data_IF_112146501771
#
_entry.id   IF_112146501771
#
_cell.length_a   1.000
_cell.length_b   1.000
_cell.length_c   1.000
_cell.angle_alpha   90.00
_cell.angle_beta   90.00
_cell.angle_gamma   90.00
#
_symmetry.space_group_name_H-M   'P 1'
#
loop_
_entity.id
_entity.type
_entity.pdbx_description
1 polymer ?
#
# COMPACT_ATOMS: atom_id res chain seq x y z
N UNK A 1 33.11 -6.76 -11.29
CA UNK A 1 32.23 -7.69 -10.82
C UNK A 1 32.13 -8.49 -9.81
N UNK A 2 31.17 -8.56 -9.18
CA UNK A 2 31.10 -9.26 -8.00
C UNK A 2 31.82 -10.65 -8.03
N UNK A 3 33.41 -11.06 -7.56
CA UNK A 3 33.88 -12.29 -7.95
C UNK A 3 33.40 -13.12 -7.16
N UNK A 4 32.53 -14.30 -7.89
CA UNK A 4 32.25 -16.15 -7.41
C UNK A 4 33.54 -16.55 -6.73
N UNK A 5 33.40 -17.20 -5.70
CA UNK A 5 33.93 -18.02 -4.58
C UNK A 5 33.57 -19.43 -4.77
N UNK A 6 34.32 -20.14 -5.30
CA UNK A 6 33.94 -21.64 -5.44
C UNK A 6 34.54 -22.57 -4.49
N UNK A 7 33.13 -23.04 -3.87
CA UNK A 7 32.81 -24.11 -2.87
C UNK A 7 33.03 -25.64 -3.53
N UNK A 8 33.19 -26.26 -2.42
CA UNK A 8 33.34 -27.77 -3.39
C UNK A 8 31.77 -28.20 -3.92
N UNK A 9 30.87 -28.19 -3.34
CA UNK A 9 29.41 -28.13 -3.46
C UNK A 9 28.54 -26.93 -3.83
N UNK A 10 29.19 -25.65 -3.68
CA UNK A 10 28.56 -24.42 -3.73
C UNK A 10 28.94 -23.29 -4.93
N UNK A 11 28.75 -22.25 -5.16
CA UNK A 11 29.17 -21.32 -5.88
C UNK A 11 28.48 -20.22 -4.91
N UNK A 12 29.63 -19.41 -4.48
CA UNK A 12 29.56 -18.08 -3.44
C UNK A 12 29.55 -16.84 -4.27
N UNK A 13 28.99 -15.85 -3.89
CA UNK A 13 28.79 -14.50 -4.07
C UNK A 13 29.88 -13.87 -2.95
N UNK A 14 31.21 -13.70 -3.67
CA UNK A 14 32.84 -13.57 -2.76
C UNK A 14 32.04 -11.63 -2.12
N UNK A 15 31.15 -10.95 -2.66
CA UNK A 15 30.78 -9.86 -1.55
C UNK A 15 29.88 -10.39 -0.15
N UNK A 16 28.83 -11.07 -0.87
CA UNK A 16 28.19 -11.04 0.35
C UNK A 16 27.82 -12.42 1.16
N UNK A 17 28.81 -13.67 0.77
CA UNK A 17 29.21 -14.37 1.03
C UNK A 17 28.20 -15.35 1.29
N UNK A 18 27.05 -15.15 0.25
CA UNK A 18 25.47 -15.88 -0.08
C UNK A 18 25.93 -17.13 -1.12
N UNK A 19 25.01 -18.60 -0.97
CA UNK A 19 25.25 -19.23 -2.00
C UNK A 19 24.08 -18.90 -3.53
N UNK A 20 24.98 -18.83 -4.21
CA UNK A 20 24.55 -18.57 -5.73
C UNK A 20 24.24 -19.21 -6.76
N UNK A 21 24.37 -20.80 -6.46
CA UNK A 21 24.38 -21.84 -7.28
C UNK A 21 25.04 -23.44 -6.03
N UNK A 22 24.27 -24.20 -6.76
CA UNK A 22 24.81 -25.32 -6.35
C UNK A 22 25.23 -26.51 -7.20
N UNK A 23 26.27 -27.72 -7.04
CA UNK A 23 26.83 -28.54 -7.89
C UNK A 23 26.45 -29.37 -8.24
N UNK A 24 25.75 -29.67 -9.47
CA UNK A 24 25.25 -31.12 -10.34
C UNK A 24 25.85 -32.10 -9.57
N UNK A 25 26.18 -32.76 -9.08
CA UNK A 25 26.97 -33.88 -8.74
C UNK A 25 26.77 -35.15 -9.96
N UNK A 26 25.78 -34.60 -11.04
CA UNK A 26 25.93 -35.85 -11.97
C UNK A 26 25.97 -35.22 -13.54
N UNK A 27 26.43 -33.92 -13.16
CA UNK A 27 26.56 -32.48 -14.54
C UNK A 27 28.14 -32.08 -14.37
N UNK A 28 29.01 -32.64 -13.38
CA UNK A 28 29.91 -32.35 -13.89
C UNK A 28 30.10 -30.49 -12.82
N UNK A 29 30.78 -29.78 -13.62
CA UNK A 29 30.93 -28.53 -13.03
C UNK A 29 30.00 -27.60 -13.17
N UNK A 30 28.70 -27.71 -13.65
CA UNK A 30 27.57 -26.81 -13.93
C UNK A 30 27.12 -26.54 -12.57
N UNK A 31 26.41 -25.68 -12.17
CA UNK A 31 26.04 -24.64 -10.94
C UNK A 31 24.72 -24.56 -11.44
N UNK A 32 23.69 -25.08 -10.85
CA UNK A 32 22.43 -24.39 -11.01
C UNK A 32 22.23 -23.19 -10.67
N UNK A 33 21.72 -21.95 -10.60
CA UNK A 33 21.31 -20.96 -10.05
C UNK A 33 20.56 -21.29 -8.47
N UNK A 34 20.62 -21.11 -7.56
CA UNK A 34 19.27 -20.98 -6.54
C UNK A 34 19.14 -19.56 -7.07
N UNK A 35 17.51 -19.64 -6.88
CA UNK A 35 16.64 -18.66 -7.15
C UNK A 35 16.75 -18.03 -5.78
N UNK A 36 17.74 -16.83 -6.11
CA UNK A 36 17.53 -15.90 -4.60
C UNK A 36 16.15 -15.62 -4.69
N UNK A 37 15.72 -15.33 -3.33
CA UNK A 37 14.98 -14.11 -2.74
C UNK A 37 15.04 -12.89 -2.92
N UNK A 38 14.99 -12.13 -3.98
CA UNK A 38 14.89 -11.13 -4.89
C UNK A 38 14.16 -10.29 -3.38
N UNK A 39 14.38 -8.87 -3.93
CA UNK A 39 13.87 -7.87 -2.85
C UNK A 39 12.76 -8.02 -2.54
N UNK A 40 12.28 -8.30 -1.00
CA UNK A 40 11.03 -8.34 -0.22
C UNK A 40 10.61 -7.21 0.37
N UNK A 41 9.85 -6.86 -0.06
CA UNK A 41 9.52 -5.84 0.59
C UNK A 41 8.22 -6.02 1.74
N UNK A 42 8.39 -5.48 2.71
CA UNK A 42 7.75 -6.25 4.25
C UNK A 42 7.10 -5.38 5.04
N UNK A 43 5.84 -5.06 4.81
CA UNK A 43 4.88 -4.61 5.82
C UNK A 43 5.52 -4.06 7.34
N UNK A 44 6.15 -3.18 7.84
CA UNK A 44 6.44 -3.01 9.23
C UNK A 44 5.19 -3.11 10.10
N UNK A 45 5.60 -3.67 11.36
CA UNK A 45 4.78 -4.50 12.67
C UNK A 45 3.36 -3.49 13.39
N UNK A 46 3.37 -2.63 12.40
CA UNK A 46 2.04 -1.57 13.20
C UNK A 46 1.21 -1.45 11.99
N UNK A 47 -0.04 -1.60 12.58
CA UNK A 47 -1.35 -1.67 11.31
C UNK A 47 -1.54 -0.53 10.67
N UNK A 48 -1.86 -0.08 9.76
CA UNK A 48 -2.32 1.16 9.00
C UNK A 48 -3.97 1.20 8.92
N UNK A 49 -4.42 1.43 10.42
CA UNK A 49 -6.19 1.73 10.42
C UNK A 49 -6.40 2.59 10.17
N UNK A 50 -6.91 3.31 9.07
CA UNK A 50 -7.72 4.58 8.57
C UNK A 50 -9.48 4.34 8.71
N UNK A 51 -10.06 6.13 8.70
CA UNK A 51 -10.96 6.29 8.59
C UNK A 51 -11.02 7.20 7.53
N UNK A 52 -12.71 7.48 7.40
CA UNK A 52 -12.85 8.54 5.74
C UNK A 52 -14.13 9.65 6.92
N UNK A 53 -14.05 11.05 6.92
CA UNK A 53 -15.15 11.78 7.21
C UNK A 53 -16.01 11.98 5.81
N UNK A 54 -17.58 12.43 6.24
CA UNK A 54 -18.50 12.35 5.07
C UNK A 54 -18.03 13.53 4.18
N UNK A 55 -18.30 13.24 2.82
CA UNK A 55 -17.68 14.40 2.02
C UNK A 55 -18.61 15.77 1.94
N UNK A 56 -19.40 15.69 3.04
CA UNK A 56 -19.55 17.34 3.52
C UNK A 56 -18.56 18.09 4.48
N UNK A 57 -17.35 17.14 4.92
CA UNK A 57 -16.43 17.81 5.70
C UNK A 57 -15.76 18.78 4.46
N UNK A 58 -15.96 19.54 4.64
CA UNK A 58 -15.06 20.14 3.25
C UNK A 58 -14.47 21.84 3.97
N UNK A 59 -13.63 22.64 3.04
CA UNK A 59 -13.74 23.98 3.39
C UNK A 59 -13.01 24.62 4.68
N UNK A 60 -12.01 23.22 5.14
CA UNK A 60 -11.52 23.24 5.91
C UNK A 60 -10.99 24.78 6.72
N UNK A 61 -10.81 24.87 7.79
CA UNK A 61 -9.95 25.59 8.91
C UNK A 61 -9.50 24.78 9.90
N UNK A 62 -8.57 25.53 10.64
CA UNK A 62 -8.30 24.74 12.07
C UNK A 62 -8.01 25.36 13.02
N UNK A 63 -8.06 25.12 14.05
CA UNK A 63 -7.74 26.19 15.47
C UNK A 63 -6.89 25.25 16.52
N UNK A 64 -6.93 25.56 17.32
CA UNK A 64 -5.84 25.07 19.01
C UNK A 64 -6.64 24.25 19.16
N UNK A 65 -6.88 22.99 19.96
CA UNK A 65 -7.17 22.65 20.72
C UNK A 65 -5.95 21.47 22.02
N UNK A 66 -5.48 22.41 22.53
CA UNK A 66 -4.42 22.20 23.66
C UNK A 66 -3.10 21.59 23.19
N UNK A 67 -3.28 22.23 22.15
CA UNK A 67 -1.71 22.27 21.54
C UNK A 67 -1.82 21.41 20.23
N UNK A 68 -2.50 20.87 19.91
CA UNK A 68 -3.01 19.84 19.05
C UNK A 68 -4.57 20.80 18.28
N UNK A 69 -4.13 20.09 16.42
CA UNK A 69 -4.49 20.67 15.42
C UNK A 69 -6.03 19.98 15.79
N UNK A 70 -7.37 21.47 15.41
CA UNK A 70 -8.60 20.51 15.40
C UNK A 70 -8.67 21.57 13.92
N UNK A 71 -9.60 20.24 12.95
CA UNK A 71 -9.54 20.61 12.01
C UNK A 71 -11.43 21.04 12.34
N UNK A 72 -11.80 22.13 11.77
CA UNK A 72 -12.84 22.62 11.89
C UNK A 72 -13.45 23.18 10.15
N UNK A 73 -15.01 22.38 9.81
CA UNK A 73 -15.74 22.95 8.81
C UNK A 73 -17.21 23.38 8.96
N UNK A 74 -18.40 23.43 8.23
CA UNK A 74 -19.28 23.91 8.64
C UNK A 74 -19.77 22.76 7.84
N UNK A 75 -19.66 21.53 7.13
CA UNK A 75 -19.86 20.59 6.76
C UNK A 75 -19.59 19.37 8.13
N UNK A 76 -20.46 18.61 8.39
CA UNK A 76 -20.66 17.51 9.21
C UNK A 76 -19.43 16.08 8.85
N UNK A 77 -18.68 15.76 9.57
CA UNK A 77 -17.83 14.56 9.51
C UNK A 77 -18.63 13.27 9.46
N UNK A 78 -19.33 12.51 10.07
CA UNK A 78 -20.39 11.86 10.43
C UNK A 78 -19.40 10.71 11.16
N UNK A 79 -18.93 11.10 11.65
CA UNK A 79 -17.70 10.13 12.51
C UNK A 79 -17.90 10.08 14.40
N UNK A 80 -17.76 8.94 14.60
CA UNK A 80 -17.71 8.91 16.13
C UNK A 80 -16.76 8.57 16.49
N UNK A 81 -16.43 8.73 18.29
CA UNK A 81 -15.27 7.97 18.72
C UNK A 81 -14.90 6.94 18.83
N UNK A 82 -15.57 6.17 19.07
CA UNK A 82 -15.78 4.70 18.97
C UNK A 82 -15.25 3.95 18.09
N UNK A 83 -15.24 4.66 16.96
CA UNK A 83 -14.91 4.43 15.02
C UNK A 83 -13.72 5.36 15.17
N UNK A 84 -13.78 6.63 15.41
CA UNK A 84 -12.13 7.21 14.48
C UNK A 84 -11.09 7.36 15.62
N UNK A 85 -11.58 7.47 17.12
CA UNK A 85 -10.44 7.44 17.48
C UNK A 85 -9.27 6.15 17.62
N UNK A 86 -8.05 7.14 17.83
CA UNK A 86 -6.75 6.00 17.31
C UNK A 86 -6.79 5.65 16.25
N UNK A 87 -7.62 6.06 15.05
CA UNK A 87 -7.79 5.50 13.89
C UNK A 87 -6.81 7.18 12.50
N UNK A 88 -6.52 6.48 11.48
CA UNK A 88 -5.84 7.77 11.03
C UNK A 88 -6.52 8.24 9.93
N UNK A 89 -7.07 9.57 9.36
CA UNK A 89 -7.19 10.60 8.74
C UNK A 89 -5.82 11.12 7.56
N UNK A 90 -5.86 11.12 6.38
CA UNK A 90 -5.43 11.86 5.28
C UNK A 90 -5.75 13.36 5.36
N UNK A 91 -4.85 13.97 6.05
CA UNK A 91 -4.87 15.49 5.68
C UNK A 91 -3.46 15.93 4.60
N UNK A 92 -4.07 16.54 3.91
CA UNK A 92 -3.12 17.65 3.30
C UNK A 92 -3.02 19.41 3.62
N UNK A 93 -2.07 19.97 3.08
CA UNK A 93 -2.09 21.07 3.14
C UNK A 93 -1.66 22.26 2.35
N UNK A 94 -2.17 22.91 2.06
CA UNK A 94 -1.75 24.42 0.74
C UNK A 94 -1.53 25.60 1.51
N UNK A 95 0.17 26.02 0.75
CA UNK A 95 0.27 27.49 1.27
C UNK A 95 1.06 27.90 2.61
N UNK A 96 1.17 26.89 3.29
CA UNK A 96 1.56 26.96 4.70
C UNK A 96 2.64 25.89 5.12
N UNK A 97 3.48 25.77 5.75
CA UNK A 97 4.38 25.09 7.42
C UNK A 97 3.96 23.71 7.43
N UNK A 98 2.58 23.19 7.24
CA UNK A 98 2.27 21.97 7.24
C UNK A 98 2.64 20.89 6.41
N UNK A 99 2.75 20.27 7.09
CA UNK A 99 3.34 18.43 6.72
C UNK A 99 2.02 17.38 5.89
N UNK A 100 2.09 17.22 4.79
CA UNK A 100 1.06 16.28 4.40
C UNK A 100 1.06 14.85 4.80
N UNK A 101 0.07 13.93 5.80
CA UNK A 101 0.39 12.88 6.15
C UNK A 101 -0.95 12.71 6.81
N UNK A 102 -0.62 11.02 7.21
CA UNK A 102 -1.61 10.40 7.90
C UNK A 102 -1.51 10.32 9.42
N UNK A 103 -2.40 11.20 10.28
CA UNK A 103 -2.63 11.61 11.32
C UNK A 103 -3.59 10.83 12.23
N UNK A 104 -3.16 10.65 13.18
CA UNK A 104 -4.08 9.81 14.43
C UNK A 104 -5.18 11.31 14.49
N UNK A 105 -6.62 10.37 14.83
CA UNK A 105 -7.87 10.97 15.30
C UNK A 105 -7.91 10.96 16.99
N UNK A 106 -7.27 12.23 18.05
CA UNK A 106 -7.71 11.83 19.16
C UNK A 106 -8.86 12.25 19.32
N UNK A 107 -9.80 12.89 19.30
CA UNK A 107 -11.08 13.36 19.25
C UNK A 107 -11.94 13.74 17.97
N UNK A 108 -13.35 13.35 18.16
CA UNK A 108 -14.65 13.91 17.10
C UNK A 108 -15.67 14.70 18.24
N UNK A 109 -16.15 15.93 17.81
CA UNK A 109 -16.63 16.77 18.61
C UNK A 109 -18.04 15.95 18.62
N UNK A 110 -18.62 16.14 19.51
CA UNK A 110 -20.24 16.12 19.58
C UNK A 110 -21.05 16.91 18.43
N UNK A 111 -20.71 18.04 18.38
CA UNK A 111 -20.89 19.08 17.75
C UNK A 111 -20.79 18.94 15.72
N UNK A 112 -20.00 17.59 15.46
CA UNK A 112 -19.93 16.56 14.33
C UNK A 112 -19.97 17.53 13.36
N UNK A 113 -18.68 18.72 13.55
CA UNK A 113 -17.97 19.64 12.59
C UNK A 113 -16.23 19.50 12.94
N UNK A 114 -16.09 19.03 13.96
CA UNK A 114 -14.85 19.13 14.06
C UNK A 114 -13.89 18.18 14.91
N UNK A 115 -12.95 17.77 14.04
CA UNK A 115 -11.95 16.83 14.34
C UNK A 115 -10.43 16.86 14.79
N UNK A 116 -10.45 16.39 15.96
CA UNK A 116 -8.83 16.94 16.48
C UNK A 116 -7.74 15.70 16.09
N UNK A 117 -6.93 16.09 15.29
CA UNK A 117 -5.89 15.48 14.99
C UNK A 117 -4.35 15.16 15.91
N UNK A 118 -3.57 14.50 16.13
CA UNK A 118 -2.16 14.49 16.78
C UNK A 118 -0.96 15.11 15.82
N UNK A 119 -1.49 16.13 15.56
CA UNK A 119 -0.29 16.91 15.14
C UNK A 119 -0.69 18.68 15.42
N UNK A 120 1.13 18.93 15.86
CA UNK A 120 1.20 20.39 16.69
C UNK A 120 0.23 21.51 16.31
N UNK A 121 -0.41 22.46 16.65
CA UNK A 121 -1.00 23.11 16.45
C UNK A 121 0.73 24.63 16.12
N UNK A 122 0.32 25.04 15.04
CA UNK A 122 1.34 25.93 15.16
C UNK A 122 0.23 27.30 13.89
N UNK A 123 0.76 28.61 14.01
CA UNK A 123 0.34 29.70 13.13
C UNK A 123 1.12 29.42 11.48
N UNK A 124 0.41 29.94 10.84
CA UNK A 124 0.64 29.27 9.35
C UNK A 124 0.72 28.01 9.33
N UNK A 125 0.10 27.26 9.38
CA UNK A 125 0.16 25.57 8.82
C UNK A 125 -0.39 25.86 7.38
N UNK A 126 -1.25 26.58 7.27
CA UNK A 126 -1.37 27.02 5.49
C UNK A 126 -3.14 26.31 5.58
N UNK A 127 -3.84 25.91 4.60
CA UNK A 127 -4.88 25.41 4.52
C UNK A 127 -5.64 23.99 4.19
N UNK A 128 -6.11 23.02 5.18
CA UNK A 128 -6.21 21.93 5.51
C UNK A 128 -7.01 20.98 4.14
N UNK A 129 -6.85 20.53 4.22
CA UNK A 129 -7.75 19.49 3.60
C UNK A 129 -7.72 18.24 3.82
N UNK A 130 -8.69 17.29 4.23
CA UNK A 130 -8.83 16.11 4.26
C UNK A 130 -9.62 15.17 3.46
N UNK A 131 -8.94 13.87 3.30
CA UNK A 131 -9.80 13.03 2.04
C UNK A 131 -10.73 12.37 2.99
N UNK A 132 -11.86 12.42 2.22
CA UNK A 132 -13.27 12.22 2.26
C UNK A 132 -13.51 11.00 1.92
N UNK A 133 -14.54 10.66 2.10
CA UNK A 133 -15.42 9.27 1.59
C UNK A 133 -15.27 9.12 -0.09
N UNK A 134 -15.76 7.73 -0.73
CA UNK A 134 -15.37 7.93 -1.53
C UNK A 134 -14.16 8.18 -2.74
N UNK A 135 -12.72 8.38 -2.00
CA UNK A 135 -11.74 8.82 -2.40
C UNK A 135 -10.18 7.63 -2.00
N UNK A 136 -9.23 7.25 -2.92
CA UNK A 136 -8.51 6.69 -2.55
C UNK A 136 -7.90 7.03 -1.22
N UNK A 137 -7.31 6.41 0.02
CA UNK A 137 -6.14 6.97 0.76
C UNK A 137 -4.95 5.56 0.45
N UNK A 138 -4.12 5.53 -0.10
CA UNK A 138 -2.60 5.35 0.20
C UNK A 138 -2.52 4.96 1.60
N UNK A 139 -2.61 3.58 2.01
CA UNK A 139 -2.31 2.64 3.19
C UNK A 139 -0.60 2.94 3.43
N UNK A 140 -0.13 2.36 2.40
CA UNK A 140 1.59 2.27 2.09
C UNK A 140 2.03 1.98 0.99
N UNK A 141 2.85 2.81 0.91
CA UNK A 141 3.85 3.09 -0.21
C UNK A 141 5.18 2.83 -0.38
N UNK A 142 5.86 2.13 -1.23
CA UNK A 142 7.36 1.44 -1.54
C UNK A 142 7.54 1.79 -2.81
N UNK A 143 9.18 2.45 -2.72
CA UNK A 143 9.80 2.12 -4.19
C UNK A 143 10.49 1.26 -4.48
N UNK A 144 10.25 0.74 -5.87
CA UNK A 144 10.25 -0.26 -6.39
C UNK A 144 11.66 0.18 -7.32
N UNK A 145 13.46 0.06 -6.60
CA UNK A 145 14.21 0.60 -7.75
C UNK A 145 14.25 0.72 -9.13
N UNK A 146 15.09 1.57 -9.88
CA UNK A 146 14.71 1.17 -11.25
C UNK A 146 15.70 -0.28 -11.45
N UNK A 147 15.59 -1.06 -12.72
CA UNK A 147 15.85 -2.26 -13.38
C UNK A 147 15.40 -2.85 -11.85
N UNK A 148 15.18 -2.86 -10.95
CA UNK A 148 14.78 -4.31 -10.27
C UNK A 148 13.70 -5.19 -10.59
N UNK A 149 13.09 -5.08 -11.57
CA UNK A 149 11.82 -5.95 -12.20
C UNK A 149 12.54 -6.03 -13.68
N UNK A 150 12.77 -7.21 -14.04
CA UNK A 150 13.01 -7.20 -15.40
C UNK A 150 12.16 -8.90 -15.96
N UNK A 151 12.73 -8.74 -17.52
CA UNK A 151 11.52 -9.70 -18.02
C UNK A 151 11.88 -11.13 -17.60
N UNK A 152 10.80 -11.89 -17.02
CA UNK A 152 11.09 -13.28 -16.63
C UNK A 152 10.80 -13.43 -15.20
N UNK A 153 11.16 -12.34 -14.35
CA UNK A 153 10.63 -12.16 -13.02
C UNK A 153 9.41 -12.42 -12.81
N UNK A 154 8.73 -13.18 -11.45
CA UNK A 154 7.60 -12.88 -10.94
C UNK A 154 7.72 -12.02 -10.10
N UNK A 155 6.39 -11.21 -9.28
CA UNK A 155 6.16 -10.47 -7.99
C UNK A 155 5.21 -10.69 -7.57
N UNK A 156 4.85 -10.72 -6.59
CA UNK A 156 4.29 -11.47 -5.44
C UNK A 156 3.49 -10.58 -4.80
N UNK A 157 2.51 -10.36 -4.43
CA UNK A 157 1.93 -8.90 -3.29
C UNK A 157 0.81 -10.22 -2.28
N UNK A 158 1.57 -10.29 -0.99
CA UNK A 158 0.51 -10.72 -0.19
C UNK A 158 -0.15 -9.67 0.70
N UNK A 159 -1.40 -9.31 1.31
CA UNK A 159 -1.87 -8.64 2.48
C UNK A 159 -2.90 -8.83 3.25
N UNK A 160 -2.75 -8.66 3.97
CA UNK A 160 -4.39 -8.86 5.35
C UNK A 160 -4.76 -7.76 5.54
N UNK A 161 -6.44 -7.35 5.67
CA UNK A 161 -7.02 -6.66 5.93
C UNK A 161 -7.87 -6.77 6.92
N UNK A 162 -8.12 -5.83 8.25
CA UNK A 162 -9.15 -6.06 8.79
C UNK A 162 -9.86 -4.69 8.35
N UNK A 163 -11.60 -4.61 8.72
CA UNK A 163 -12.25 -3.89 8.21
C UNK A 163 -13.67 -3.58 8.86
N UNK A 164 -14.47 -2.73 8.93
CA UNK A 164 -15.58 -2.35 9.59
C UNK A 164 -16.56 -3.22 9.13
N UNK A 165 -17.80 -3.89 9.63
CA UNK A 165 -18.62 -5.27 9.34
C UNK A 165 -19.53 -4.38 8.72
N UNK A 166 -19.93 -3.85 7.24
CA UNK A 166 -21.35 -2.79 7.37
C UNK A 166 -22.50 -3.66 6.14
N UNK A 167 -22.92 -2.77 5.51
CA UNK A 167 -23.93 -2.75 4.32
C UNK A 167 -22.89 -2.37 3.37
N UNK A 168 -22.03 -1.70 3.36
CA UNK A 168 -21.59 -0.94 2.10
C UNK A 168 -19.82 -1.41 1.99
N UNK A 169 -20.20 -1.34 0.39
CA UNK A 169 -18.49 -1.99 -0.15
C UNK A 169 -17.66 -1.27 0.45
N UNK A 170 -16.51 -1.51 0.49
CA UNK A 170 -14.81 -0.62 0.78
C UNK A 170 -14.10 -1.49 -0.74
N UNK A 171 -13.23 -0.15 -1.41
CA UNK A 171 -12.47 -1.06 -2.30
C UNK A 171 -11.26 -1.02 -1.96
N UNK A 172 -10.37 -2.24 -2.30
CA UNK A 172 -9.02 -2.26 -1.93
C UNK A 172 -8.90 -2.87 -3.33
N UNK A 173 -7.09 -1.89 -3.41
CA UNK A 173 -6.02 -1.46 -4.47
C UNK A 173 -4.77 -1.67 -4.19
N UNK A 174 -4.42 -2.04 -5.72
CA UNK A 174 -2.78 -2.26 -5.53
C UNK A 174 -2.37 -1.88 -6.86
N UNK A 175 -0.94 -0.83 -6.82
CA UNK A 175 -1.01 -0.13 -8.11
C UNK A 175 0.67 -0.26 -7.92
N UNK A 176 1.49 -0.49 -9.28
CA UNK A 176 2.85 0.09 -9.22
C UNK A 176 3.16 1.07 -10.67
N UNK A 177 3.63 2.19 -9.89
CA UNK A 177 3.26 3.07 -10.75
C UNK A 177 1.99 3.80 -10.68
N UNK A 178 1.40 4.20 -11.98
CA UNK A 178 0.39 4.42 -12.54
C UNK A 178 -0.84 3.65 -13.14
N UNK A 179 -0.29 1.93 -13.11
CA UNK A 179 -0.70 1.04 -13.53
C UNK A 179 -1.56 -0.14 -12.30
N UNK A 180 -2.95 -0.20 -12.49
CA UNK A 180 -3.21 -0.92 -11.56
C UNK A 180 -3.06 -2.68 -11.81
N UNK A 181 -2.86 -2.99 -10.64
CA UNK A 181 -2.50 -4.56 -10.38
C UNK A 181 -3.93 -5.37 -9.66
N UNK A 182 -4.39 -4.81 -8.55
CA UNK A 182 -5.59 -5.55 -8.10
C UNK A 182 -6.32 -3.96 -7.49
N UNK A 183 -7.75 -4.10 -8.16
CA UNK A 183 -8.77 -3.86 -7.35
C UNK A 183 -10.40 -4.07 -7.19
N UNK A 184 -10.78 -4.04 -6.38
CA UNK A 184 -11.84 -5.01 -6.08
C UNK A 184 -12.89 -4.19 -4.68
N UNK A 185 -13.99 -4.30 -5.36
CA UNK A 185 -14.82 -3.60 -4.63
C UNK A 185 -15.60 -5.01 -3.66
N UNK A 186 -14.85 -4.84 -1.86
CA UNK A 186 -15.13 -5.85 -1.09
C UNK A 186 -16.48 -5.49 -0.04
N UNK A 187 -17.19 -6.78 -0.32
CA UNK A 187 -18.57 -6.64 -0.08
C UNK A 187 -18.41 -6.55 1.56
N UNK A 188 -19.00 -5.59 1.70
CA UNK A 188 -19.34 -4.50 3.67
C UNK A 188 -19.91 -5.58 4.65
N UNK A 189 -20.11 -6.74 4.04
CA UNK A 189 -20.01 -7.92 5.29
C UNK A 189 -18.73 -8.06 6.32
N UNK A 190 -17.79 -8.04 4.95
CA UNK A 190 -16.84 -8.95 5.40
C UNK A 190 -16.02 -8.04 6.49
N UNK A 191 -15.32 -8.93 7.43
CA UNK A 191 -14.83 -7.92 8.54
C UNK A 191 -13.01 -8.54 8.61
N UNK A 192 -12.84 -9.15 7.60
CA UNK A 192 -10.99 -9.58 6.86
C UNK A 192 -11.38 -10.09 5.87
N UNK A 193 -9.78 -9.62 4.70
CA UNK A 193 -9.93 -10.08 3.47
C UNK A 193 -8.49 -9.92 3.59
N UNK A 194 -7.81 -11.54 3.03
CA UNK A 194 -6.49 -12.07 2.79
C UNK A 194 -6.61 -11.83 1.32
N UNK A 195 -5.43 -10.84 0.65
CA UNK A 195 -4.99 -10.80 -0.44
C UNK A 195 -3.79 -11.72 -1.10
N UNK A 196 -3.54 -12.27 -2.18
CA UNK A 196 -2.60 -13.06 -2.64
C UNK A 196 -3.10 -13.00 -3.99
N UNK A 197 -1.95 -12.60 -4.93
CA UNK A 197 -1.64 -12.18 -6.21
C UNK A 197 -0.32 -12.31 -6.92
N UNK A 198 -0.18 -12.43 -7.91
CA UNK A 198 1.06 -12.60 -8.77
C UNK A 198 0.78 -11.97 -9.75
N UNK A 199 2.22 -11.60 -10.60
CA UNK A 199 1.83 -11.19 -12.28
C UNK A 199 4.26 -11.54 -12.12
N UNK A 200 3.86 -11.74 -13.81
CA UNK A 200 5.30 -11.94 -14.34
C UNK A 200 5.45 -10.87 -15.51
N UNK A 201 6.53 -10.22 -15.49
CA UNK A 201 7.25 -9.57 -16.14
C UNK A 201 7.69 -10.00 -17.70
N UNK A 202 6.84 -9.67 -18.73
CA UNK A 202 6.71 -10.30 -19.86
C UNK A 202 7.88 -9.57 -20.81
N UNK A 203 8.07 -8.46 -20.29
CA UNK A 203 8.94 -6.95 -21.13
C UNK A 203 9.67 -6.11 -19.87
N UNK A 204 10.87 -4.88 -20.22
CA UNK A 204 11.04 -4.12 -19.41
C UNK A 204 10.20 -3.28 -18.93
N UNK A 205 8.78 -3.29 -19.37
CA UNK A 205 8.05 -2.47 -19.55
C UNK A 205 6.64 -2.61 -18.91
N UNK A 206 6.57 -3.95 -19.44
CA UNK A 206 5.24 -4.69 -18.93
C UNK A 206 5.10 -5.76 -17.94
N UNK A 207 4.14 -6.03 -17.10
CA UNK A 207 3.10 -7.11 -16.52
C UNK A 207 2.28 -7.86 -16.75
N UNK A 208 2.51 -8.96 -17.02
CA UNK A 208 0.93 -10.06 -17.01
C UNK A 208 0.69 -10.53 -15.56
N UNK A 209 -0.69 -10.13 -15.05
CA UNK A 209 -1.45 -11.19 -13.96
C UNK A 209 -3.18 -11.42 -14.55
N UNK A 210 -3.56 -12.07 -13.64
CA UNK A 210 -4.68 -12.09 -13.92
C UNK A 210 -5.79 -11.13 -13.83
N UNK A 211 -7.19 -11.32 -13.88
CA UNK A 211 -7.87 -10.23 -14.22
C UNK A 211 -8.03 -9.64 -12.75
N UNK A 212 -7.98 -7.87 -12.60
CA UNK A 212 -7.74 -7.21 -11.63
C UNK A 212 -8.45 -6.99 -10.44
N UNK A 213 -9.76 -7.62 -10.82
CA UNK A 213 -10.63 -7.90 -9.48
C UNK A 213 -10.22 -9.46 -8.73
N UNK A 214 -9.33 -10.56 -9.07
CA UNK A 214 -9.27 -11.92 -8.84
C UNK A 214 -8.10 -11.68 -7.99
N UNK A 215 -8.28 -11.91 -6.53
CA UNK A 215 -7.13 -12.62 -6.16
C UNK A 215 -6.42 -13.90 -6.65
N UNK A 216 -5.25 -14.33 -6.18
CA UNK A 216 -3.89 -14.71 -6.30
C UNK A 216 -4.34 -16.18 -7.23
N UNK A 217 -4.79 -17.38 -6.41
CA UNK A 217 -4.62 -18.52 -7.51
C UNK A 217 -6.00 -18.85 -7.75
N UNK A 218 -6.25 -19.64 -8.79
CA UNK A 218 -7.55 -19.74 -9.47
C UNK A 218 -7.85 -19.73 -10.89
N UNK A 219 -9.18 -20.23 -11.46
CA UNK A 219 -9.57 -19.78 -12.10
C UNK A 219 -10.12 -18.07 -12.22
N UNK A 220 -9.99 -17.50 -13.03
CA UNK A 220 -11.19 -16.29 -13.38
C UNK A 220 -11.91 -15.78 -14.56
N UNK A 221 -12.93 -15.54 -14.61
CA UNK A 221 -13.74 -15.00 -15.66
C UNK A 221 -13.21 -13.86 -16.52
N UNK A 222 -12.56 -12.87 -16.02
CA UNK A 222 -11.90 -12.16 -16.43
C UNK A 222 -10.82 -12.20 -17.17
N UNK A 223 -10.92 -10.91 -18.04
CA UNK A 223 -9.20 -11.40 -18.48
C UNK A 223 -8.22 -11.01 -18.23
N UNK A 224 -7.09 -11.15 -17.95
CA UNK A 224 -5.64 -11.41 -17.53
C UNK A 224 -5.26 -9.68 -18.10
N UNK A 225 -4.84 -8.52 -17.19
CA UNK A 225 -4.39 -7.50 -16.75
C UNK A 225 -3.12 -7.32 -17.54
N UNK A 226 -2.96 -6.22 -18.11
CA UNK A 226 -1.63 -6.14 -18.47
C UNK A 226 -1.33 -4.33 -18.17
N UNK A 227 -0.39 -4.69 -17.29
CA UNK A 227 0.64 -3.23 -16.46
C UNK A 227 1.17 -2.74 -17.39
N UNK A 228 1.56 -1.48 -17.74
CA UNK A 228 2.60 -1.05 -18.31
C UNK A 228 2.36 0.59 -17.59
N UNK A 229 3.41 0.53 -16.26
CA UNK A 229 3.70 2.06 -15.61
C UNK A 229 4.43 3.04 -16.19
N UNK A 230 4.04 4.42 -16.26
CA UNK A 230 4.66 5.34 -17.16
C UNK A 230 6.05 4.92 -17.27
N UNK A 231 6.77 5.38 -18.34
CA UNK A 231 8.56 5.13 -18.08
C UNK A 231 9.05 3.24 -17.57
N UNK A 232 7.69 2.52 -17.24
CA UNK A 232 8.63 1.56 -17.56
C UNK A 232 9.46 1.03 -16.35
N UNK A 233 10.14 -0.18 -16.20
CA UNK A 233 10.75 -0.85 -15.18
C UNK A 233 12.36 -0.20 -15.66
N UNK A 234 12.31 0.54 -16.55
CA UNK A 234 13.80 1.25 -16.06
C UNK A 234 14.10 2.46 -15.60
N UNK A 235 12.93 3.02 -15.12
CA UNK A 235 12.71 4.05 -14.26
C UNK A 235 12.39 3.49 -12.62
N UNK A 236 12.48 4.16 -11.40
CA UNK A 236 11.89 3.77 -9.80
C UNK A 236 10.16 4.00 -9.97
N UNK A 237 9.95 3.02 -10.10
CA UNK A 237 8.08 2.70 -9.76
C UNK A 237 8.12 3.05 -8.30
N UNK A 238 6.64 3.83 -8.17
CA UNK A 238 6.06 3.22 -6.86
C UNK A 238 5.08 2.18 -6.53
N UNK A 239 5.26 1.32 -5.62
CA UNK A 239 4.79 0.53 -5.03
C UNK A 239 3.61 0.41 -4.04
N UNK A 240 1.96 0.46 -4.24
CA UNK A 240 1.05 1.59 -3.32
C UNK A 240 -0.11 0.64 -3.02
N UNK A 241 -0.19 0.62 -1.76
CA UNK A 241 -2.00 -0.04 -1.24
C UNK A 241 -2.64 0.88 -1.02
N UNK A 242 -3.71 0.51 -1.53
CA UNK A 242 -5.26 2.01 -1.06
C UNK A 242 -6.03 1.31 -0.42
N UNK A 243 -7.13 2.31 0.05
CA UNK A 243 -8.19 1.74 0.64
C UNK A 243 -9.08 2.82 0.44
N UNK A 244 -10.00 2.15 -0.27
CA UNK A 244 -11.56 3.61 -0.32
C UNK A 244 -12.64 3.09 0.73
N UNK A 245 -12.92 4.18 1.36
CA UNK A 245 -13.99 3.93 2.27
C UNK A 245 -15.50 4.71 1.22
N UNK A 246 -16.66 4.05 1.61
CA UNK A 246 -17.85 4.42 0.58
C UNK A 246 -18.67 5.15 1.73
N UNK A 247 -18.40 5.05 2.93
CA UNK A 247 -19.48 5.65 4.24
C UNK A 247 -18.69 6.17 5.13
N UNK A 248 -18.91 6.97 5.67
CA UNK A 248 -17.88 7.05 7.27
C UNK A 248 -18.57 7.09 8.25
N UNK A 249 -17.65 6.87 9.09
CA UNK A 249 -17.75 6.10 10.22
C UNK A 249 -17.54 4.35 10.37
N UNK A 250 -16.74 4.30 9.56
CA UNK A 250 -16.05 2.78 9.04
C UNK A 250 -14.77 2.88 9.12
N UNK A 251 -14.15 1.80 8.77
CA UNK A 251 -12.38 1.90 8.69
C UNK A 251 -11.63 0.65 7.64
N UNK A 252 -10.73 1.33 7.68
CA UNK A 252 -9.51 -0.35 6.90
C UNK A 252 -8.74 -0.38 7.51
N UNK A 253 -7.91 -1.56 7.81
CA UNK A 253 -6.78 -1.47 8.12
C UNK A 253 -6.16 -2.28 7.49
N UNK A 254 -4.59 -2.25 7.36
CA UNK A 254 -4.03 -3.03 6.67
C UNK A 254 -3.06 -3.24 7.96
N UNK A 255 -3.59 -5.20 8.26
CA UNK A 255 -2.30 -5.60 9.02
C UNK A 255 -1.11 -5.78 9.08
N UNK A 256 -0.85 -6.62 7.45
CA UNK A 256 0.06 -6.73 7.13
C UNK A 256 -0.02 -6.56 5.58
N UNK A 257 1.48 -6.68 5.12
CA UNK A 257 1.41 -6.57 3.83
C UNK A 257 3.13 -7.48 3.74
N UNK A 258 3.55 -7.90 2.29
CA UNK A 258 4.85 -8.21 1.71
C UNK A 258 4.75 -8.12 -0.11
N UNK A 259 5.71 -7.11 -0.37
CA UNK A 259 5.83 -7.60 -1.77
C UNK A 259 7.43 -8.48 -2.22
N UNK A 260 7.25 -9.01 -3.23
CA UNK A 260 8.51 -10.28 -3.10
C UNK A 260 8.65 -9.92 -4.28
N UNK A 261 9.93 -10.11 -5.68
CA UNK A 261 10.33 -10.06 -6.90
C UNK A 261 11.33 -10.96 -6.44
N UNK A 262 11.27 -11.88 -7.89
CA UNK A 262 11.87 -13.33 -7.84
C UNK A 262 12.28 -13.15 -9.18
N UNK A 263 13.32 -13.89 -9.03
CA UNK A 263 13.67 -14.45 -10.90
C UNK A 263 13.42 -15.63 -11.14
N UNK A 264 13.22 -15.72 -11.72
CA UNK A 264 12.43 -17.62 -12.49
C UNK A 264 13.64 -18.15 -12.84
#
# INVERSE_FOLDING_TARGET
MPYLKQGTNFLYDNTTNDIVGVKDADKGENYFPIMRNEPTYAGTTAAVSIVAPAATFTTLTYEDSSGSVRLVSAGIHSLTNAVAQNKLVRVTWAGGTGVNGLYTVTDVSAATTKITINYPHAAGLGTPTVTVVGNDITLVSATIPANAIKPGMELEIDALFAMTGSANNKTLKVNIGDAGWYSQAVAGSNVSVSLDKQAWANSATTLVSNALAAPGHGASTGANVTMTPTGGFGIAQTFAITGQIATANEFITLEAWNLKITST
#
